data_IF_577983643692
#
_entry.id   IF_577983643692
#
_cell.length_a   1.000
_cell.length_b   1.000
_cell.length_c   1.000
_cell.angle_alpha   90.00
_cell.angle_beta   90.00
_cell.angle_gamma   90.00
#
_symmetry.space_group_name_H-M   'P 1'
#
loop_
_entity.id
_entity.type
_entity.pdbx_description
1 polymer ?
#
# COMPACT_ATOMS: atom_id res chain seq x y z
N UNK A 1 -24.94 16.34 -4.98
CA UNK A 1 -27.00 15.97 -5.69
C UNK A 1 -26.71 14.45 -5.24
N UNK A 2 -27.94 13.77 -4.51
CA UNK A 2 -28.48 12.76 -3.59
C UNK A 2 -29.59 12.39 -4.82
N UNK A 3 -29.28 11.44 -5.98
CA UNK A 3 -30.22 10.50 -6.35
C UNK A 3 -30.90 9.48 -5.87
N UNK A 4 -31.93 9.77 -5.70
CA UNK A 4 -32.97 8.57 -5.18
C UNK A 4 -33.46 7.62 -6.87
N UNK A 5 -33.06 6.83 -6.90
CA UNK A 5 -33.02 5.62 -7.72
C UNK A 5 -34.05 4.41 -7.21
N UNK A 6 -35.14 4.19 -7.59
CA UNK A 6 -35.67 3.43 -7.34
C UNK A 6 -35.82 2.04 -8.74
N UNK A 7 -35.00 0.99 -8.19
CA UNK A 7 -35.41 -0.22 -9.20
C UNK A 7 -36.04 -1.29 -9.19
N UNK A 8 -36.88 -0.93 -10.55
CA UNK A 8 -37.88 -2.05 -10.77
C UNK A 8 -37.71 -3.56 -11.26
N UNK A 9 -37.49 -4.25 -10.39
CA UNK A 9 -37.52 -5.73 -11.30
C UNK A 9 -38.88 -6.62 -11.10
N UNK A 10 -38.94 -7.10 -12.17
CA UNK A 10 -40.24 -7.63 -12.89
C UNK A 10 -39.99 -8.99 -12.46
N UNK A 11 -41.02 -9.75 -11.74
CA UNK A 11 -40.72 -11.42 -11.73
C UNK A 11 -40.14 -11.90 -11.02
N UNK A 12 -40.06 -11.62 -9.64
CA UNK A 12 -40.00 -12.55 -8.02
C UNK A 12 -40.37 -11.73 -6.96
N UNK A 13 -40.74 -12.13 -6.07
CA UNK A 13 -40.97 -11.01 -5.03
C UNK A 13 -39.87 -10.28 -4.59
N UNK A 14 -40.17 -8.98 -5.70
CA UNK A 14 -39.06 -7.66 -5.63
C UNK A 14 -39.00 -7.24 -4.14
N UNK A 15 -38.22 -7.95 -3.23
CA UNK A 15 -37.38 -6.94 -2.09
C UNK A 15 -37.46 -5.25 -2.19
N UNK A 16 -38.01 -4.10 -2.15
CA UNK A 16 -37.50 -3.05 -2.93
C UNK A 16 -36.51 -2.35 -1.64
N UNK A 17 -35.20 -2.22 -1.57
CA UNK A 17 -34.41 -1.40 -1.10
C UNK A 17 -34.04 -0.32 -1.19
N UNK A 18 -34.17 0.72 -0.19
CA UNK A 18 -34.06 2.45 -0.47
C UNK A 18 -32.75 2.44 -0.09
N UNK A 19 -31.51 2.71 -1.12
CA UNK A 19 -30.03 2.73 -0.95
C UNK A 19 -29.94 4.43 -0.94
N UNK A 20 -28.79 5.19 -0.32
CA UNK A 20 -28.61 6.29 -0.55
C UNK A 20 -27.15 6.12 -1.48
N UNK A 21 -26.88 7.00 -2.42
CA UNK A 21 -25.81 6.28 -2.90
C UNK A 21 -25.16 7.81 -4.18
N UNK A 22 -24.04 7.32 -4.87
CA UNK A 22 -23.72 8.11 -6.12
C UNK A 22 -24.21 7.34 -7.52
N UNK A 23 -24.17 8.12 -8.41
CA UNK A 23 -24.44 7.56 -9.54
C UNK A 23 -22.70 6.60 -10.29
N UNK A 24 -21.82 6.75 -9.85
CA UNK A 24 -20.54 5.95 -10.03
C UNK A 24 -20.86 4.71 -9.29
N UNK A 25 -21.46 4.59 -8.25
CA UNK A 25 -21.68 3.03 -7.43
C UNK A 25 -22.61 2.21 -7.99
N UNK A 26 -23.81 3.32 -8.78
CA UNK A 26 -24.92 2.33 -9.20
C UNK A 26 -24.28 1.74 -10.80
N UNK A 27 -23.97 2.34 -10.93
CA UNK A 27 -23.15 1.79 -12.54
C UNK A 27 -21.93 0.56 -12.09
N UNK A 28 -21.25 0.72 -10.95
CA UNK A 28 -20.34 -0.36 -10.59
C UNK A 28 -21.14 -1.48 -10.28
N UNK A 29 -22.44 -1.04 -9.40
CA UNK A 29 -23.22 -2.28 -9.54
C UNK A 29 -24.13 -3.32 -10.11
N UNK A 30 -24.21 -2.35 -11.65
CA UNK A 30 -24.62 -3.18 -13.00
C UNK A 30 -23.83 -4.01 -13.09
N UNK A 31 -22.42 -4.23 -12.99
CA UNK A 31 -21.27 -4.91 -13.38
C UNK A 31 -21.47 -6.10 -12.63
N UNK A 32 -21.80 -6.41 -11.57
CA UNK A 32 -21.93 -7.25 -10.30
C UNK A 32 -22.28 -8.60 -10.56
N UNK A 33 -22.50 -9.69 -10.54
CA UNK A 33 -22.92 -10.65 -11.08
C UNK A 33 -24.23 -10.70 -10.33
N UNK A 34 -25.37 -11.49 -11.02
CA UNK A 34 -26.64 -11.63 -10.27
C UNK A 34 -26.93 -12.90 -9.13
N UNK A 35 -26.56 -12.69 -7.73
CA UNK A 35 -26.51 -13.82 -6.87
C UNK A 35 -27.01 -13.22 -5.68
N UNK A 36 -27.71 -13.82 -4.66
CA UNK A 36 -28.51 -13.61 -4.19
C UNK A 36 -27.58 -12.81 -2.38
N UNK A 37 -26.30 -13.22 -2.70
CA UNK A 37 -25.14 -13.38 -1.42
C UNK A 37 -24.64 -12.33 -1.93
N UNK A 38 -24.75 -11.69 -3.57
CA UNK A 38 -24.13 -10.00 -3.49
C UNK A 38 -25.21 -8.75 -3.72
N UNK A 39 -24.92 -8.19 -2.35
CA UNK A 39 -25.68 -6.83 -1.89
C UNK A 39 -24.87 -6.17 -2.36
N UNK A 40 -25.91 -4.72 -2.81
CA UNK A 40 -25.30 -3.57 -3.21
C UNK A 40 -24.35 -3.06 -2.13
N UNK A 41 -24.35 -3.00 -0.64
CA UNK A 41 -24.29 -2.90 0.27
C UNK A 41 -22.55 -2.92 0.15
N UNK A 42 -22.05 -4.04 -0.53
CA UNK A 42 -20.48 -4.23 -1.02
C UNK A 42 -20.11 -3.12 -1.72
N UNK A 43 -20.63 -2.88 -2.83
CA UNK A 43 -19.89 -0.88 -3.27
C UNK A 43 -20.23 -0.11 -2.75
N UNK A 44 -21.40 0.24 -2.31
CA UNK A 44 -21.81 1.62 -1.58
C UNK A 44 -20.40 1.76 -0.57
N UNK A 45 -19.60 1.42 -0.42
CA UNK A 45 -18.21 1.97 0.46
C UNK A 45 -17.55 2.55 -0.50
N UNK A 46 -16.78 3.49 0.17
CA UNK A 46 -15.43 3.81 -0.44
C UNK A 46 -14.45 2.86 -1.31
N UNK A 47 -14.69 2.61 -2.40
CA UNK A 47 -13.47 1.62 -2.81
C UNK A 47 -12.06 1.68 -2.98
N UNK A 48 -11.50 1.37 -2.02
CA UNK A 48 -9.55 1.52 -1.85
C UNK A 48 -9.65 0.06 -2.74
N UNK A 49 -8.37 0.31 -3.16
CA UNK A 49 -7.39 -1.42 -3.63
C UNK A 49 -7.99 -2.63 -2.39
N UNK A 50 -7.93 -2.57 -1.61
CA UNK A 50 -7.90 -3.53 -0.09
C UNK A 50 -9.66 -3.77 -0.63
N UNK A 51 -10.43 -2.85 -0.39
CA UNK A 51 -11.89 -2.83 -0.39
C UNK A 51 -12.79 -3.56 -2.15
N UNK A 52 -11.23 -3.21 -3.09
CA UNK A 52 -11.94 -3.99 -4.46
C UNK A 52 -11.19 -5.66 -4.23
N UNK A 53 -10.35 -5.89 -3.67
CA UNK A 53 -9.77 -7.00 -3.33
C UNK A 53 -10.69 -7.92 -2.22
N UNK A 54 -11.46 -7.67 -1.52
CA UNK A 54 -12.70 -8.19 -0.65
C UNK A 54 -13.65 -8.24 -1.48
N UNK A 55 -14.43 -7.49 -2.41
CA UNK A 55 -15.24 -7.75 -3.58
C UNK A 55 -15.13 -9.03 -4.30
N UNK A 56 -14.07 -9.13 -5.08
CA UNK A 56 -13.88 -10.04 -5.74
C UNK A 56 -13.25 -10.58 -4.96
N UNK A 57 -13.04 -11.42 -3.67
CA UNK A 57 -12.79 -12.66 -2.74
C UNK A 57 -14.92 -13.07 -2.97
N UNK A 58 -15.12 -12.17 -2.53
CA UNK A 58 -16.25 -12.32 -2.00
C UNK A 58 -17.29 -12.85 -3.33
N UNK A 59 -17.33 -12.54 -4.46
CA UNK A 59 -17.92 -13.02 -5.44
C UNK A 59 -17.04 -14.44 -5.64
N UNK A 60 -15.93 -14.48 -5.59
CA UNK A 60 -15.14 -15.83 -5.55
C UNK A 60 -15.73 -16.94 -4.97
N UNK A 61 -16.03 -16.71 -3.36
CA UNK A 61 -16.71 -17.63 -2.95
C UNK A 61 -17.96 -18.00 -2.85
N UNK A 62 -18.87 -16.87 -3.47
CA UNK A 62 -20.13 -17.47 -3.88
C UNK A 62 -20.70 -17.71 -5.20
N UNK A 63 -19.96 -17.00 -6.19
CA UNK A 63 -20.25 -17.04 -7.70
C UNK A 63 -19.17 -18.24 -8.58
N UNK A 64 -17.49 -18.32 -7.79
CA UNK A 64 -16.59 -19.47 -8.34
C UNK A 64 -16.47 -18.57 -9.62
N UNK A 65 -15.11 -19.25 -10.30
CA UNK A 65 -13.96 -18.73 -11.00
C UNK A 65 -14.49 -18.02 -12.23
N UNK A 66 -15.75 -18.91 -12.85
CA UNK A 66 -15.98 -18.39 -14.26
C UNK A 66 -16.59 -16.62 -14.03
N UNK A 67 -17.76 -17.20 -13.54
CA UNK A 67 -18.33 -15.68 -12.99
C UNK A 67 -17.31 -14.28 -12.56
N UNK A 68 -15.95 -14.66 -11.61
CA UNK A 68 -15.20 -13.69 -11.09
C UNK A 68 -14.25 -13.14 -11.95
N UNK A 69 -13.95 -13.88 -13.09
CA UNK A 69 -13.02 -13.38 -14.11
C UNK A 69 -14.22 -12.71 -14.96
N UNK A 70 -15.51 -12.91 -15.44
CA UNK A 70 -15.68 -12.42 -16.20
C UNK A 70 -16.40 -10.27 -15.63
N UNK A 71 -16.92 -11.23 -14.51
CA UNK A 71 -16.53 -9.56 -13.91
C UNK A 71 -15.55 -8.76 -13.10
N UNK A 72 -14.13 -9.09 -13.40
CA UNK A 72 -13.46 -8.61 -13.56
C UNK A 72 -12.50 -7.76 -14.71
N UNK A 73 -13.29 -8.60 -15.85
CA UNK A 73 -13.17 -8.01 -17.12
C UNK A 73 -13.92 -6.84 -17.65
N UNK A 74 -15.10 -7.24 -16.96
CA UNK A 74 -16.59 -5.84 -16.94
C UNK A 74 -16.05 -4.66 -16.26
N UNK A 75 -15.49 -5.16 -14.99
CA UNK A 75 -15.05 -3.73 -14.28
C UNK A 75 -13.64 -2.97 -14.20
N UNK A 76 -12.66 -3.17 -15.31
CA UNK A 76 -11.71 -3.29 -16.22
C UNK A 76 -11.99 -2.59 -17.44
N UNK A 77 -13.11 -2.95 -17.97
CA UNK A 77 -13.69 -2.23 -19.46
C UNK A 77 -14.42 -0.71 -18.90
N UNK A 78 -15.15 -1.03 -17.83
CA UNK A 78 -16.08 0.25 -17.04
C UNK A 78 -14.25 0.98 -16.22
N UNK A 79 -13.82 0.75 -15.82
CA UNK A 79 -12.87 1.79 -14.78
C UNK A 79 -11.83 2.20 -16.41
N UNK A 80 -11.79 1.55 -17.34
CA UNK A 80 -11.23 2.16 -18.46
C UNK A 80 -11.86 3.41 -19.21
N UNK A 81 -13.37 3.27 -19.66
CA UNK A 81 -14.22 3.70 -20.15
C UNK A 81 -14.05 5.28 -19.59
N UNK A 82 -14.33 5.19 -18.62
CA UNK A 82 -14.67 6.48 -17.64
C UNK A 82 -13.20 7.15 -17.24
N UNK A 83 -12.23 6.49 -16.95
CA UNK A 83 -10.84 7.14 -16.95
C UNK A 83 -10.34 7.63 -18.27
N UNK A 84 -10.94 7.58 -19.12
CA UNK A 84 -10.84 8.23 -20.57
C UNK A 84 -11.50 9.10 -20.78
N UNK A 85 -12.87 9.00 -20.60
CA UNK A 85 -14.05 10.18 -20.37
C UNK A 85 -13.52 11.26 -20.22
N UNK A 86 -13.19 11.09 -18.43
CA UNK A 86 -12.71 12.31 -17.53
C UNK A 86 -11.82 13.00 -17.90
N UNK A 87 -10.64 12.43 -18.49
CA UNK A 87 -9.37 13.14 -18.96
C UNK A 87 -8.26 13.64 -18.19
N UNK A 88 -8.17 12.68 -17.22
CA UNK A 88 -7.48 13.08 -15.73
C UNK A 88 -5.55 13.53 -16.34
N UNK A 89 -5.16 14.31 -16.02
CA UNK A 89 -3.64 15.13 -16.56
C UNK A 89 -3.08 15.12 -15.47
N UNK A 90 -2.32 15.43 -15.04
CA UNK A 90 -1.14 16.08 -14.02
C UNK A 90 0.12 16.98 -14.48
N UNK A 91 0.43 18.03 -14.35
CA UNK A 91 1.36 19.12 -14.70
C UNK A 91 2.39 19.47 -13.20
N UNK A 92 3.07 20.31 -13.58
CA UNK A 92 4.59 20.20 -12.36
C UNK A 92 3.77 20.91 -11.33
N UNK A 93 2.39 22.14 -11.39
CA UNK A 93 1.84 23.08 -10.63
C UNK A 93 1.26 21.86 -9.82
N UNK A 94 0.61 20.53 -10.10
CA UNK A 94 -0.13 19.75 -9.35
C UNK A 94 0.47 18.78 -8.17
N UNK A 95 1.68 19.20 -8.14
CA UNK A 95 2.74 18.82 -7.45
C UNK A 95 3.10 20.34 -6.14
N UNK A 96 2.15 20.37 -5.12
CA UNK A 96 2.03 21.50 -4.28
C UNK A 96 3.37 20.87 -2.78
N UNK A 97 4.00 21.92 -2.60
CA UNK A 97 5.10 21.93 -1.81
C UNK A 97 4.64 22.76 -0.41
N UNK A 98 4.95 21.47 0.37
CA UNK A 98 4.61 22.37 1.70
C UNK A 98 4.82 23.47 2.34
N UNK A 99 4.08 24.65 2.37
CA UNK A 99 4.57 26.20 3.23
C UNK A 99 5.36 26.08 4.56
N UNK A 100 5.14 24.96 5.05
CA UNK A 100 5.99 24.63 6.58
C UNK A 100 7.33 23.95 6.02
N UNK A 101 7.41 23.73 5.09
CA UNK A 101 8.61 22.89 4.85
C UNK A 101 10.39 23.62 5.07
N UNK A 102 10.05 24.83 5.20
CA UNK A 102 11.04 25.60 5.46
C UNK A 102 11.57 26.23 6.91
N UNK A 103 10.59 25.41 7.47
CA UNK A 103 10.50 26.20 9.09
C UNK A 103 10.92 24.87 9.52
N UNK A 104 10.03 23.18 8.92
CA UNK A 104 10.40 22.28 9.60
C UNK A 104 12.04 21.74 9.58
N UNK A 105 12.33 22.53 8.61
CA UNK A 105 13.87 21.96 8.21
C UNK A 105 14.99 23.30 8.98
N UNK A 106 14.76 24.30 9.83
CA UNK A 106 15.24 25.38 9.95
C UNK A 106 15.45 25.17 11.82
N UNK A 107 14.42 24.32 12.03
CA UNK A 107 14.37 23.82 13.34
C UNK A 107 14.89 22.71 13.66
N UNK A 108 15.06 21.57 12.61
CA UNK A 108 15.39 20.07 12.77
C UNK A 108 17.15 20.36 12.35
N UNK A 109 17.51 21.51 12.08
CA UNK A 109 19.18 22.30 11.77
C UNK A 109 19.38 22.54 13.30
N UNK A 110 18.81 23.35 13.97
CA UNK A 110 18.97 23.93 15.08
C UNK A 110 19.30 22.83 15.91
N UNK A 111 18.21 21.83 16.45
CA UNK A 111 18.87 20.47 16.98
C UNK A 111 19.46 19.92 16.68
N UNK A 112 20.29 19.59 15.65
CA UNK A 112 21.17 18.94 15.08
C UNK A 112 22.61 19.43 15.22
N UNK A 113 23.10 21.19 15.33
CA UNK A 113 23.83 21.91 15.77
C UNK A 113 23.83 21.80 17.47
N UNK A 114 22.84 21.98 18.78
CA UNK A 114 23.27 21.34 19.45
C UNK A 114 23.78 20.02 19.74
N UNK A 115 23.49 18.90 18.86
CA UNK A 115 24.13 17.56 19.16
C UNK A 115 25.45 18.22 18.57
N UNK A 116 25.89 18.52 17.60
CA UNK A 116 27.24 18.64 17.31
C UNK A 116 28.07 19.58 18.41
N UNK A 117 27.13 20.32 18.86
CA UNK A 117 27.94 20.99 20.38
C UNK A 117 28.53 19.71 21.33
N UNK A 118 27.47 18.96 21.37
CA UNK A 118 27.44 17.66 22.54
C UNK A 118 28.74 16.90 22.11
N UNK A 119 28.77 16.89 20.61
CA UNK A 119 29.92 15.82 20.27
C UNK A 119 31.09 16.69 20.32
N UNK A 120 31.17 18.02 20.01
CA UNK A 120 33.10 19.07 20.13
C UNK A 120 33.18 18.77 21.66
N UNK A 121 31.76 19.04 22.80
CA UNK A 121 32.31 19.03 24.26
C UNK A 121 32.76 17.51 24.77
N UNK A 122 32.71 16.45 23.79
CA UNK A 122 33.07 15.53 24.14
C UNK A 122 31.67 14.28 25.15
N UNK A 123 30.87 15.14 25.09
CA UNK A 123 29.36 14.60 26.09
C UNK A 123 28.73 13.50 24.95
N UNK A 124 28.99 13.05 23.79
CA UNK A 124 28.78 11.91 23.41
C UNK A 124 29.70 11.42 22.18
N UNK A 125 29.63 9.98 21.89
CA UNK A 125 30.23 9.72 21.50
C UNK A 125 29.72 9.61 19.73
N UNK A 126 30.89 9.83 18.72
CA UNK A 126 30.77 9.67 17.54
C UNK A 126 29.22 8.64 16.77
N UNK A 127 29.58 7.86 17.30
CA UNK A 127 28.02 6.82 16.75
C UNK A 127 27.03 7.07 17.39
N UNK A 128 26.74 7.65 18.57
CA UNK A 128 25.33 8.14 19.06
C UNK A 128 25.10 9.56 18.54
N UNK A 129 26.28 10.49 18.04
CA UNK A 129 26.13 11.64 17.25
C UNK A 129 25.01 11.34 15.75
N UNK A 130 25.89 10.12 15.57
CA UNK A 130 25.18 9.81 13.82
C UNK A 130 24.00 9.12 13.73
N UNK A 131 23.52 7.75 14.60
CA UNK A 131 22.10 7.91 15.15
C UNK A 131 21.21 8.43 15.37
N UNK A 132 21.40 9.69 16.34
CA UNK A 132 20.50 10.57 16.30
C UNK A 132 20.57 11.77 15.43
N UNK A 133 21.63 12.23 14.48
CA UNK A 133 21.33 13.01 13.18
C UNK A 133 20.26 12.20 12.59
N UNK A 134 20.92 11.04 12.36
CA UNK A 134 19.88 10.14 11.25
C UNK A 134 18.48 9.78 11.74
N UNK A 135 18.30 9.61 13.02
CA UNK A 135 16.58 9.77 13.53
C UNK A 135 15.78 10.81 13.06
N UNK A 136 16.60 12.34 13.33
CA UNK A 136 16.30 13.60 13.62
C UNK A 136 15.37 13.74 12.17
N UNK A 137 16.32 13.32 11.12
CA UNK A 137 16.45 13.95 9.62
C UNK A 137 14.79 12.66 9.05
N UNK A 138 15.16 11.72 9.74
CA UNK A 138 14.08 10.52 9.51
C UNK A 138 12.79 10.85 9.77
N UNK A 139 12.90 11.49 11.15
CA UNK A 139 11.64 11.82 11.48
C UNK A 139 10.84 13.34 10.93
N UNK A 140 12.12 14.20 10.12
CA UNK A 140 11.77 15.75 9.87
C UNK A 140 11.29 15.44 8.54
N UNK A 141 11.84 14.43 7.76
CA UNK A 141 11.39 14.13 6.14
C UNK A 141 9.87 13.21 6.45
N UNK A 142 9.83 12.50 7.43
CA UNK A 142 8.34 11.84 7.53
C UNK A 142 7.05 13.27 7.86
N UNK A 143 7.52 13.96 8.77
CA UNK A 143 7.43 15.49 9.30
C UNK A 143 6.17 16.24 7.90
N UNK A 144 7.60 16.59 7.06
CA UNK A 144 6.97 16.99 5.64
C UNK A 144 6.58 16.21 5.12
N UNK A 145 6.64 14.76 4.66
CA UNK A 145 5.50 13.87 4.03
C UNK A 145 4.35 14.06 4.04
N UNK A 146 3.73 14.00 5.40
CA UNK A 146 2.44 14.01 6.45
C UNK A 146 1.82 15.55 5.79
N UNK A 147 2.65 16.62 6.64
CA UNK A 147 1.99 17.93 5.63
C UNK A 147 2.00 18.16 4.16
N UNK A 148 2.62 17.81 3.29
CA UNK A 148 2.56 17.62 1.85
C UNK A 148 1.05 16.93 1.70
N UNK A 149 0.80 15.96 2.25
CA UNK A 149 -0.31 14.63 1.85
C UNK A 149 -1.71 15.58 2.31
N UNK A 150 -1.15 16.09 3.33
CA UNK A 150 -2.54 17.19 3.96
C UNK A 150 -2.80 17.93 3.05
N UNK A 151 -1.90 19.17 2.84
CA UNK A 151 -1.87 20.18 1.59
C UNK A 151 -2.82 19.70 0.55
N UNK A 152 -1.75 18.22 -0.05
CA UNK A 152 -2.35 17.86 -1.91
C UNK A 152 -3.71 17.56 -1.22
N UNK A 153 -4.03 16.74 -0.41
CA UNK A 153 -5.81 16.50 -0.02
C UNK A 153 -6.60 17.05 -0.17
N UNK A 154 -6.43 18.61 0.42
CA UNK A 154 -7.09 19.44 0.41
C UNK A 154 -7.34 20.47 -0.46
N UNK A 155 -6.16 20.51 -1.52
CA UNK A 155 -6.33 21.46 -2.16
C UNK A 155 -6.88 20.94 -3.60
N UNK A 156 -8.21 22.05 -3.82
CA UNK A 156 -9.04 21.85 -4.52
C UNK A 156 -9.04 23.74 -5.60
N UNK A 157 -8.94 22.78 -6.79
CA UNK A 157 -9.16 23.49 -8.09
C UNK A 157 -10.61 23.99 -8.20
N UNK A 158 -11.29 25.52 -8.12
CA UNK A 158 -12.30 26.13 -8.06
C UNK A 158 -12.53 26.65 -9.22
N UNK A 159 -12.98 26.36 -10.53
CA UNK A 159 -12.75 26.92 -11.94
C UNK A 159 -14.30 28.11 -12.16
N UNK A 160 -14.14 28.34 -12.72
CA UNK A 160 -15.23 29.69 -13.05
C UNK A 160 -16.58 29.18 -12.97
N UNK A 161 -16.84 28.11 -13.47
CA UNK A 161 -17.95 27.39 -13.59
C UNK A 161 -18.35 26.19 -12.18
N UNK A 162 -17.99 26.92 -11.33
CA UNK A 162 -17.85 26.42 -9.96
C UNK A 162 -18.25 24.88 -10.14
N UNK A 163 -17.16 23.99 -10.81
CA UNK A 163 -16.10 23.33 -10.56
C UNK A 163 -15.57 23.16 -9.98
N UNK A 164 -15.40 21.92 -8.76
CA UNK A 164 -14.64 21.81 -8.04
C UNK A 164 -13.30 20.70 -8.61
N UNK A 165 -12.82 20.71 -8.69
CA UNK A 165 -11.40 19.64 -9.26
C UNK A 165 -11.03 19.38 -8.30
N UNK A 166 -10.42 18.00 -7.53
CA UNK A 166 -9.84 17.77 -6.60
C UNK A 166 -7.98 17.36 -7.26
N UNK A 167 -7.27 17.65 -6.70
CA UNK A 167 -6.12 17.31 -7.19
C UNK A 167 -5.47 15.92 -8.15
N UNK A 168 -4.90 15.84 -8.85
CA UNK A 168 -5.10 14.64 -9.64
C UNK A 168 -3.87 13.50 -9.38
N UNK A 169 -2.84 14.51 -8.98
CA UNK A 169 -1.76 13.24 -8.17
C UNK A 169 -2.39 13.05 -6.98
N UNK A 170 -2.98 13.69 -6.30
CA UNK A 170 -3.70 13.40 -5.13
C UNK A 170 -4.31 11.80 -5.56
N UNK A 171 -5.28 12.10 -6.23
CA UNK A 171 -6.51 10.89 -6.83
C UNK A 171 -5.83 9.83 -7.43
N UNK A 172 -4.65 10.05 -8.18
CA UNK A 172 -3.67 8.63 -8.02
C UNK A 172 -3.35 8.27 -7.35
N UNK A 173 -2.27 8.70 -6.56
CA UNK A 173 -2.05 8.02 -5.45
C UNK A 173 -2.99 7.28 -4.33
N UNK A 174 -4.16 8.08 -4.04
CA UNK A 174 -5.30 7.81 -3.07
C UNK A 174 -5.82 6.70 -3.41
N UNK A 175 -6.56 6.36 -5.07
CA UNK A 175 -6.67 5.36 -5.27
C UNK A 175 -6.21 3.80 -5.52
N UNK A 176 -4.37 4.26 -5.46
CA UNK A 176 -3.31 2.89 -5.82
C UNK A 176 -3.34 2.68 -7.31
N UNK A 177 -3.74 3.77 -8.20
CA UNK A 177 -3.42 3.55 -9.54
C UNK A 177 -2.20 3.58 -9.90
N UNK A 178 -1.93 4.54 -9.69
CA UNK A 178 -0.14 4.75 -9.89
C UNK A 178 0.32 5.66 -9.14
N UNK A 179 1.88 5.96 -8.51
CA UNK A 179 2.68 6.38 -7.35
C UNK A 179 2.05 5.95 -5.87
N UNK A 180 3.33 6.23 -5.24
CA UNK A 180 3.03 5.81 -3.68
C UNK A 180 3.61 6.96 -2.54
N UNK A 181 2.73 6.87 -1.77
CA UNK A 181 3.44 8.09 -0.84
C UNK A 181 4.83 8.65 -0.69
N UNK A 182 5.72 7.60 -0.94
CA UNK A 182 7.05 7.45 -0.91
C UNK A 182 7.46 8.48 -2.76
N UNK A 183 6.82 8.22 -3.38
CA UNK A 183 7.69 8.70 -4.69
C UNK A 183 6.93 9.90 -4.25
N UNK A 184 5.71 10.14 -4.37
CA UNK A 184 4.75 12.10 -3.97
C UNK A 184 6.23 12.38 -3.14
N UNK A 185 6.31 12.05 -1.97
CA UNK A 185 7.40 12.64 -0.87
C UNK A 185 8.66 12.86 -1.60
N UNK A 186 9.34 12.32 -2.80
CA UNK A 186 10.33 12.41 -3.17
C UNK A 186 10.21 13.90 -4.56
N UNK A 187 9.13 14.17 -4.70
CA UNK A 187 8.43 15.17 -5.89
C UNK A 187 8.16 16.22 -5.69
N UNK A 188 7.72 16.38 -4.52
CA UNK A 188 6.87 17.40 -3.73
C UNK A 188 7.79 17.95 -2.32
N UNK A 189 8.14 16.88 -1.43
CA UNK A 189 8.45 16.97 -0.14
C UNK A 189 10.02 16.81 -0.34
N UNK A 190 10.06 16.11 0.12
CA UNK A 190 11.82 16.24 0.90
C UNK A 190 12.19 14.36 -0.05
N UNK A 191 13.35 14.63 -0.36
CA UNK A 191 14.10 13.83 -0.44
C UNK A 191 14.66 12.57 0.36
N UNK A 192 15.56 13.41 1.16
CA UNK A 192 15.98 12.50 2.72
C UNK A 192 17.21 12.09 2.44
N UNK A 193 17.41 11.20 3.49
CA UNK A 193 18.70 10.43 3.68
C UNK A 193 18.84 8.96 2.63
N UNK A 194 19.91 9.15 1.95
CA UNK A 194 20.49 8.36 1.22
C UNK A 194 21.43 7.26 1.17
N UNK A 195 21.19 5.99 1.47
CA UNK A 195 22.46 5.00 1.86
C UNK A 195 23.10 4.71 0.60
N UNK A 196 24.57 4.38 1.15
CA UNK A 196 25.42 3.77 0.01
C UNK A 196 25.53 2.39 -0.45
N UNK A 197 26.19 2.30 -1.39
CA UNK A 197 26.11 1.03 -1.50
C UNK A 197 27.04 -0.31 -0.51
N UNK A 198 27.19 0.25 0.36
CA UNK A 198 27.95 -0.73 1.44
C UNK A 198 26.74 -1.06 2.67
N UNK A 199 25.56 0.00 2.20
CA UNK A 199 24.54 0.04 3.69
C UNK A 199 24.74 1.19 4.38
N UNK A 200 25.50 1.86 4.46
CA UNK A 200 25.59 3.03 5.40
C UNK A 200 25.23 3.96 4.64
N UNK A 201 24.62 4.86 6.02
CA UNK A 201 23.34 6.20 5.53
C UNK A 201 24.68 7.15 5.70
N UNK A 202 23.97 8.21 4.68
CA UNK A 202 24.90 9.53 4.45
C UNK A 202 24.22 10.40 5.65
N UNK A 203 24.80 11.14 6.19
CA UNK A 203 24.71 11.70 7.74
C UNK A 203 24.06 13.25 6.65
N UNK A 204 24.35 13.72 5.43
CA UNK A 204 23.74 14.67 5.37
C UNK A 204 22.43 14.17 4.42
N UNK A 205 21.39 14.93 4.33
CA UNK A 205 19.87 14.60 3.37
C UNK A 205 20.20 15.26 2.33
N UNK A 206 19.40 15.23 1.44
CA UNK A 206 19.21 15.95 0.37
C UNK A 206 17.88 16.62 0.79
N UNK A 207 17.70 17.48 1.01
CA UNK A 207 16.43 18.92 1.37
C UNK A 207 15.69 18.88 0.44
N UNK A 208 15.95 18.97 -1.14
CA UNK A 208 15.49 19.49 -2.51
C UNK A 208 14.41 18.59 -2.56
N UNK A 209 13.30 18.79 -3.41
CA UNK A 209 12.21 17.93 -4.15
C UNK A 209 12.87 17.92 -5.52
N UNK A 210 12.39 17.04 -6.44
CA UNK A 210 12.54 17.19 -7.80
C UNK A 210 11.63 18.05 -8.32
N UNK A 211 10.70 19.03 -7.70
CA UNK A 211 10.12 20.13 -8.75
C UNK A 211 11.00 21.42 -8.62
N UNK A 212 11.50 21.42 -7.10
CA UNK A 212 12.38 22.39 -7.03
C UNK A 212 13.88 22.12 -7.60
N UNK A 213 14.32 21.38 -7.90
CA UNK A 213 15.40 20.65 -8.52
C UNK A 213 16.50 20.54 -7.49
N UNK A 214 17.59 19.64 -7.71
CA UNK A 214 18.53 19.22 -6.82
C UNK A 214 19.85 19.81 -7.20
N UNK A 215 20.62 20.47 -5.95
CA UNK A 215 21.88 20.90 -6.51
C UNK A 215 22.89 20.24 -6.69
N UNK A 216 24.23 20.59 -7.41
CA UNK A 216 25.00 19.36 -7.30
C UNK A 216 25.70 18.40 -6.70
N UNK A 217 25.68 19.16 -5.69
CA UNK A 217 26.31 17.95 -4.19
C UNK A 217 25.28 17.00 -3.92
N UNK A 218 24.20 17.46 -3.94
CA UNK A 218 22.71 16.53 -3.63
C UNK A 218 22.91 15.36 -4.61
N UNK A 219 22.45 16.05 -6.36
CA UNK A 219 22.48 15.25 -7.17
C UNK A 219 23.48 14.29 -6.95
N UNK A 220 25.17 14.53 -6.85
CA UNK A 220 26.10 13.85 -6.64
C UNK A 220 25.77 12.53 -5.47
N UNK A 221 25.27 13.09 -4.12
CA UNK A 221 24.65 12.44 -3.49
C UNK A 221 24.17 10.93 -3.82
N UNK A 222 23.07 11.74 -4.69
CA UNK A 222 21.58 10.80 -5.20
C UNK A 222 22.57 9.51 -5.94
N UNK A 223 23.14 9.69 -6.23
CA UNK A 223 23.82 8.58 -7.82
C UNK A 223 24.32 7.76 -6.88
N UNK A 224 24.10 8.06 -5.38
CA UNK A 224 25.17 6.49 -4.61
C UNK A 224 23.74 5.68 -4.54
N UNK A 225 22.47 6.26 -4.30
CA UNK A 225 21.27 5.10 -4.16
C UNK A 225 20.49 5.02 -5.86
N UNK A 226 21.48 5.43 -6.47
CA UNK A 226 20.58 4.63 -7.85
C UNK A 226 21.78 3.84 -8.79
N UNK A 227 23.28 3.87 -8.32
CA UNK A 227 24.11 2.80 -8.06
C UNK A 227 23.56 1.25 -7.11
N UNK A 228 23.15 1.68 -6.05
CA UNK A 228 22.85 0.85 -5.26
C UNK A 228 21.60 0.21 -5.51
N UNK A 229 20.84 0.65 -6.26
CA UNK A 229 19.62 -0.02 -7.02
C UNK A 229 19.65 -0.74 -8.26
N UNK A 230 20.77 0.46 -8.68
CA UNK A 230 21.34 -1.27 -10.33
C UNK A 230 21.95 -2.09 -9.79
N UNK A 231 22.88 -2.07 -8.86
CA UNK A 231 23.63 -3.41 -8.47
C UNK A 231 23.00 -4.20 -7.51
N UNK A 232 22.00 -4.33 -7.11
CA UNK A 232 21.17 -4.73 -6.27
C UNK A 232 20.15 -5.58 -6.95
N UNK A 233 19.43 -4.95 -8.19
CA UNK A 233 18.37 -5.35 -9.44
C UNK A 233 19.53 -6.70 -10.12
N UNK A 234 20.60 -6.18 -10.86
CA UNK A 234 21.98 -7.35 -11.23
C UNK A 234 21.59 -8.79 -10.58
N UNK A 235 22.02 -8.33 -9.10
CA UNK A 235 22.55 -9.81 -8.10
C UNK A 235 21.27 -10.24 -8.04
N UNK A 236 20.15 -9.54 -7.76
CA UNK A 236 18.75 -10.15 -7.06
C UNK A 236 18.07 -11.10 -8.39
N UNK A 237 18.74 -10.66 -9.41
CA UNK A 237 18.10 -11.51 -11.02
C UNK A 237 18.80 -12.67 -11.18
N UNK A 238 20.31 -12.83 -10.91
CA UNK A 238 20.75 -14.16 -10.81
C UNK A 238 20.29 -14.80 -9.85
N UNK A 239 20.61 -14.91 -8.12
CA UNK A 239 19.72 -15.26 -7.04
C UNK A 239 18.47 -16.04 -7.42
N UNK A 240 17.57 -14.87 -7.91
CA UNK A 240 16.02 -15.25 -8.79
C UNK A 240 16.15 -16.85 -9.68
N UNK A 241 17.33 -16.32 -10.42
CA UNK A 241 17.24 -17.63 -11.84
C UNK A 241 17.52 -18.77 -10.96
N UNK A 242 18.41 -18.61 -9.97
CA UNK A 242 19.23 -20.18 -9.96
C UNK A 242 18.63 -20.82 -8.81
N UNK A 243 17.58 -19.33 -7.58
CA UNK A 243 16.44 -20.11 -6.76
C UNK A 243 15.54 -20.87 -7.66
N UNK A 244 15.33 -20.39 -8.73
CA UNK A 244 13.80 -20.94 -10.23
C UNK A 244 14.49 -22.43 -10.26
N UNK A 245 15.61 -22.13 -10.76
CA UNK A 245 16.29 -22.92 -11.59
C UNK A 245 16.14 -24.51 -10.66
N UNK A 246 16.68 -24.18 -9.18
CA UNK A 246 16.89 -25.53 -7.64
C UNK A 246 15.50 -25.74 -8.05
N UNK A 247 14.51 -25.20 -7.76
CA UNK A 247 13.03 -25.62 -7.06
C UNK A 247 12.63 -26.04 -8.16
N UNK A 248 12.64 -25.88 -9.77
CA UNK A 248 12.08 -26.79 -10.98
C UNK A 248 12.65 -28.30 -10.89
N UNK A 249 14.40 -28.00 -10.40
CA UNK A 249 15.23 -29.39 -10.30
C UNK A 249 14.71 -30.13 -9.73
N UNK A 250 14.41 -29.69 -8.46
CA UNK A 250 13.61 -30.38 -7.45
C UNK A 250 11.97 -30.84 -7.29
N UNK A 251 11.78 -30.25 -7.92
CA UNK A 251 9.91 -30.24 -7.76
C UNK A 251 9.61 -31.35 -9.71
N UNK A 252 10.39 -31.51 -10.65
CA UNK A 252 10.05 -31.95 -11.45
C UNK A 252 9.36 -33.39 -11.70
N UNK A 253 9.55 -34.30 -10.63
CA UNK A 253 9.28 -35.76 -10.51
C UNK A 253 8.12 -36.02 -9.38
N UNK A 254 7.57 -34.30 -8.89
CA UNK A 254 6.49 -34.62 -8.00
C UNK A 254 5.49 -34.25 -8.86
N UNK A 255 4.62 -35.79 -8.60
CA UNK A 255 3.38 -36.03 -9.20
C UNK A 255 2.08 -35.76 -8.33
N UNK A 256 0.87 -35.32 -8.59
CA UNK A 256 -0.64 -35.32 -7.89
C UNK A 256 -1.06 -37.26 -8.02
N UNK A 257 -0.78 -37.69 -7.19
CA UNK A 257 -1.70 -39.21 -7.52
C UNK A 257 -2.76 -39.49 -7.03
N UNK A 258 -3.43 -38.63 -6.16
CA UNK A 258 -4.46 -38.69 -5.20
C UNK A 258 -5.21 -37.33 -5.19
N UNK A 259 -6.30 -36.78 -5.42
CA UNK A 259 -7.16 -35.90 -5.20
C UNK A 259 -7.09 -35.24 -3.65
N UNK A 260 -7.20 -36.25 -2.78
CA UNK A 260 -7.40 -35.78 -1.22
C UNK A 260 -6.36 -37.07 -0.70
N UNK A 261 -5.99 -36.72 0.66
CA UNK A 261 -4.75 -37.46 1.51
C UNK A 261 -5.58 -38.13 2.14
N UNK A 262 -5.33 -39.41 2.50
CA UNK A 262 -5.78 -40.37 3.70
C UNK A 262 -5.82 -39.32 5.42
N UNK A 263 -7.30 -38.99 5.79
CA UNK A 263 -7.33 -38.75 7.03
C UNK A 263 -6.34 -39.37 8.08
N UNK A 264 -5.94 -39.99 7.76
CA UNK A 264 -5.70 -40.56 9.12
C UNK A 264 -4.12 -40.64 8.08
N UNK A 265 -3.72 -40.00 7.30
CA UNK A 265 -2.03 -39.74 6.67
C UNK A 265 -1.55 -37.85 6.86
N UNK A 266 -2.58 -37.60 6.78
CA UNK A 266 -2.81 -36.25 7.26
C UNK A 266 -1.58 -35.50 7.86
N UNK A 267 -0.50 -35.14 7.30
CA UNK A 267 0.52 -34.40 8.21
C UNK A 267 -0.08 -33.39 8.81
N UNK A 268 0.24 -32.87 9.51
CA UNK A 268 -0.39 -31.67 10.45
C UNK A 268 1.30 -30.77 11.08
N UNK A 269 1.25 -29.36 10.59
CA UNK A 269 2.08 -28.54 11.39
C UNK A 269 1.79 -27.62 12.56
N UNK A 270 2.32 -28.09 13.50
CA UNK A 270 2.25 -26.65 14.92
C UNK A 270 2.65 -25.61 14.77
N UNK A 271 1.89 -23.89 14.44
CA UNK A 271 2.52 -23.08 14.15
C UNK A 271 2.28 -22.18 15.02
N UNK A 272 3.37 -21.34 15.44
CA UNK A 272 3.90 -20.56 16.70
C UNK A 272 4.05 -19.75 16.32
N UNK A 273 4.23 -17.88 17.13
CA UNK A 273 4.65 -17.11 16.70
C UNK A 273 6.34 -16.99 16.51
N UNK A 274 6.64 -15.98 15.60
CA UNK A 274 8.59 -16.35 15.50
C UNK A 274 9.07 -15.31 16.57
N UNK A 275 9.73 -15.33 17.59
CA UNK A 275 10.02 -14.89 18.48
C UNK A 275 12.09 -14.54 18.68
N UNK A 276 12.04 -13.08 18.34
CA UNK A 276 13.43 -13.08 18.18
C UNK A 276 14.06 -12.18 19.24
N UNK A 277 14.86 -12.28 20.39
CA UNK A 277 15.31 -11.33 21.47
C UNK A 277 14.20 -10.71 22.18
N UNK A 278 13.30 -11.68 22.56
CA UNK A 278 12.07 -10.71 23.52
C UNK A 278 10.85 -10.48 22.30
N UNK A 279 11.43 -9.94 21.12
CA UNK A 279 10.44 -9.24 20.27
C UNK A 279 9.90 -10.20 19.41
N UNK A 280 8.14 -9.79 19.11
CA UNK A 280 7.70 -10.90 18.35
C UNK A 280 7.64 -10.44 16.82
N UNK A 281 8.54 -11.05 16.06
CA UNK A 281 8.73 -11.03 14.56
C UNK A 281 7.88 -11.17 13.70
N UNK A 282 6.90 -11.97 13.83
CA UNK A 282 5.63 -12.23 12.79
C UNK A 282 4.97 -13.10 13.84
N UNK A 283 3.69 -12.00 13.65
CA UNK A 283 2.50 -12.49 14.85
C UNK A 283 1.91 -13.80 14.55
N UNK A 284 0.95 -14.68 15.57
CA UNK A 284 0.76 -16.19 15.48
C UNK A 284 -0.59 -15.63 13.97
N UNK A 285 -1.15 -14.52 14.27
CA UNK A 285 -2.25 -14.30 13.41
C UNK A 285 -1.96 -14.12 11.95
N UNK A 286 -0.75 -13.58 11.62
CA UNK A 286 -0.12 -13.49 10.28
C UNK A 286 0.24 -14.79 9.35
N UNK A 287 0.42 -15.84 10.18
CA UNK A 287 1.38 -16.94 10.15
C UNK A 287 0.08 -18.07 9.56
N UNK A 288 -0.77 -17.92 10.47
CA UNK A 288 -2.28 -18.80 10.46
C UNK A 288 -3.00 -18.48 9.34
N UNK A 289 -3.07 -17.14 8.59
CA UNK A 289 -3.77 -16.53 7.72
C UNK A 289 -3.76 -17.24 6.67
N UNK A 290 -5.03 -17.73 5.86
CA UNK A 290 -5.00 -18.76 4.84
C UNK A 290 -4.72 -20.59 4.71
N UNK A 291 -4.46 -20.53 6.37
CA UNK A 291 -4.14 -22.30 6.41
C UNK A 291 -5.29 -23.25 6.91
N UNK A 292 -5.64 -24.28 7.07
CA UNK A 292 -7.00 -24.98 6.84
C UNK A 292 -6.00 -25.79 8.39
N UNK A 293 -7.47 -25.77 9.53
CA UNK A 293 -7.12 -25.85 10.57
C UNK A 293 -7.00 -27.62 11.24
N UNK A 294 -6.18 -28.56 11.28
CA UNK A 294 -6.41 -29.60 11.54
C UNK A 294 -7.13 -30.43 12.55
N UNK A 295 -7.22 -29.72 13.60
CA UNK A 295 -7.74 -30.36 15.11
C UNK A 295 -8.84 -28.80 15.81
N UNK A 296 -9.62 -29.13 16.45
CA UNK A 296 -10.75 -28.62 17.12
C UNK A 296 -9.95 -27.44 17.80
N UNK A 297 -10.23 -26.00 17.72
CA UNK A 297 -9.05 -25.29 18.75
C UNK A 297 -10.07 -25.31 19.93
N UNK A 298 -9.84 -25.27 20.93
CA UNK A 298 -10.33 -24.73 22.27
C UNK A 298 -9.97 -23.81 23.20
N UNK A 299 -10.96 -23.12 23.86
CA UNK A 299 -10.11 -22.18 24.79
C UNK A 299 -9.72 -22.81 25.93
N UNK A 300 -7.67 -22.61 25.92
CA UNK A 300 -7.50 -23.15 26.77
C UNK A 300 -8.14 -22.72 28.50
N UNK A 301 -8.89 -21.73 28.53
CA UNK A 301 -9.63 -21.27 30.28
C UNK A 301 -11.12 -21.99 30.36
N UNK A 302 -11.80 -22.13 29.26
CA UNK A 302 -13.05 -22.48 29.45
C UNK A 302 -13.14 -24.00 28.87
N UNK A 303 -12.32 -24.41 28.18
CA UNK A 303 -12.13 -26.02 27.30
C UNK A 303 -13.48 -25.65 26.18
N UNK A 304 -13.91 -24.22 26.23
CA UNK A 304 -15.08 -24.39 24.59
C UNK A 304 -14.70 -24.47 23.31
N UNK A 305 -15.09 -25.01 21.92
CA UNK A 305 -14.56 -25.33 21.21
C UNK A 305 -14.72 -23.75 20.43
N UNK A 306 -13.74 -22.65 20.27
CA UNK A 306 -13.90 -21.85 19.63
C UNK A 306 -14.22 -21.91 17.93
N UNK A 307 -13.50 -22.71 17.22
CA UNK A 307 -13.50 -23.39 16.09
C UNK A 307 -13.32 -24.62 15.76
N UNK A 308 -14.25 -25.32 15.10
CA UNK A 308 -14.62 -26.86 14.50
C UNK A 308 -13.52 -27.17 13.15
N UNK A 309 -13.08 -28.13 13.26
CA UNK A 309 -12.04 -28.62 12.21
C UNK A 309 -13.03 -28.23 10.77
#
# INVERSE_FOLDING_TARGET
MFLHFKQLIKKCKAIIEKYTSTAGRFLLANVLPKNHNIKFSLVNKLLTKKNVSEVIDTIFRYCGQKETVIFCDRIKTLGFKHAFKAGISFGKDDLIIPKTKESLISNTKKQIEEYEKQYSDGLITRGEKYNKVVDIWSKCTDTVANEMMKEISSAEKVYEDDRIETNSVYMMADSGARGSQAQMKQLAGMRGLIAKPSGEIIETPIIANFKEGLSVLEYFNSTHGARKGLADTALKTANSGYLTRRLCDVAQDVQITKAECDPKKRSSVTISEIIEGGNILVSLSERVLGRVIAENIKNPVTGEIIIKK
#
